data_IF_472472146741
#
_entry.id   IF_472472146741
#
_cell.length_a   1.000
_cell.length_b   1.000
_cell.length_c   1.000
_cell.angle_alpha   90.00
_cell.angle_beta   90.00
_cell.angle_gamma   90.00
#
_symmetry.space_group_name_H-M   'P 1'
#
loop_
_entity.id
_entity.type
_entity.pdbx_description
1 polymer ?
#
# COMPACT_ATOMS: atom_id res chain seq x y z
N UNK A 1 13.34 -59.22 -0.36
CA UNK A 1 13.22 -57.54 -0.42
C UNK A 1 12.66 -56.47 -1.78
N UNK A 2 12.45 -55.16 -1.42
CA UNK A 2 12.36 -54.42 -2.02
C UNK A 2 10.81 -54.13 -2.34
N UNK A 3 10.21 -53.36 -1.72
CA UNK A 3 9.08 -52.95 -1.84
C UNK A 3 8.76 -51.38 -2.89
N UNK A 4 8.11 -51.62 -3.75
CA UNK A 4 7.64 -50.19 -4.20
C UNK A 4 5.93 -50.48 -4.66
N UNK A 5 4.88 -49.63 -3.83
CA UNK A 5 3.59 -50.41 -4.52
C UNK A 5 3.00 -48.86 -4.97
N UNK A 6 2.17 -48.93 -5.67
CA UNK A 6 1.00 -48.08 -6.09
C UNK A 6 1.47 -46.60 -6.28
N UNK A 7 1.17 -45.71 -7.62
CA UNK A 7 0.49 -44.49 -7.88
C UNK A 7 -0.23 -45.19 -9.44
N UNK A 8 -1.39 -45.40 -9.65
CA UNK A 8 -1.62 -45.44 -11.25
C UNK A 8 -3.25 -44.78 -10.61
N UNK A 9 -3.78 -43.73 -10.40
CA UNK A 9 -4.92 -42.97 -10.76
C UNK A 9 -4.72 -41.66 -10.44
N UNK A 10 -4.75 -40.92 -11.91
CA UNK A 10 -4.91 -39.38 -12.30
C UNK A 10 -5.93 -39.01 -12.14
N UNK A 11 -6.62 -38.88 -11.60
CA UNK A 11 -7.78 -38.27 -11.04
C UNK A 11 -8.15 -35.83 -10.62
N UNK A 12 -8.46 -35.95 -11.56
CA UNK A 12 -9.19 -34.49 -12.36
C UNK A 12 -8.97 -33.61 -10.44
N UNK A 13 -8.42 -32.26 -11.16
CA UNK A 13 -8.90 -30.60 -10.79
C UNK A 13 -8.92 -30.23 -9.11
N UNK A 14 -7.69 -29.41 -9.55
CA UNK A 14 -7.68 -28.00 -9.04
C UNK A 14 -6.85 -26.90 -10.09
N UNK A 15 -7.80 -25.99 -10.57
CA UNK A 15 -8.43 -24.96 -10.46
C UNK A 15 -7.06 -23.64 -10.04
N UNK A 16 -7.01 -22.59 -11.09
CA UNK A 16 -6.40 -21.84 -10.87
C UNK A 16 -4.92 -21.68 -10.02
N UNK A 17 -3.42 -21.09 -11.22
CA UNK A 17 -2.72 -20.86 -10.86
C UNK A 17 -2.50 -19.33 -10.43
N UNK A 18 -2.27 -19.09 -9.25
CA UNK A 18 -2.03 -17.71 -8.85
C UNK A 18 -1.11 -17.33 -8.60
N UNK A 19 -1.01 -15.72 -9.12
CA UNK A 19 0.03 -15.73 -9.72
C UNK A 19 1.42 -15.28 -8.77
N UNK A 20 2.74 -16.07 -9.40
CA UNK A 20 3.95 -16.07 -8.89
C UNK A 20 4.65 -14.40 -8.70
N UNK A 21 4.28 -14.20 -7.77
CA UNK A 21 5.39 -12.96 -7.04
C UNK A 21 6.20 -13.78 -6.10
N UNK A 22 7.84 -14.05 -6.50
CA UNK A 22 8.96 -13.76 -6.00
C UNK A 22 9.55 -13.65 -4.99
N UNK A 23 9.29 -14.66 -3.60
CA UNK A 23 9.66 -14.53 -1.68
C UNK A 23 11.33 -13.75 -2.20
N UNK A 24 11.02 -12.58 -1.44
CA UNK A 24 12.17 -12.22 -0.59
C UNK A 24 11.54 -12.56 0.72
N UNK A 25 11.59 -12.94 1.83
CA UNK A 25 10.89 -13.30 3.04
C UNK A 25 11.74 -12.16 4.01
N UNK A 26 11.39 -11.15 4.86
CA UNK A 26 11.68 -10.94 5.97
C UNK A 26 10.12 -11.07 7.10
N UNK A 27 10.11 -11.13 7.88
CA UNK A 27 9.13 -11.36 9.11
C UNK A 27 7.86 -10.90 8.89
N UNK A 28 7.03 -11.84 8.85
CA UNK A 28 5.57 -11.54 10.07
C UNK A 28 5.75 -11.16 11.35
N UNK A 29 5.57 -9.94 11.84
CA UNK A 29 5.71 -9.18 12.95
C UNK A 29 3.93 -8.47 12.54
N UNK A 30 2.89 -9.62 13.07
CA UNK A 30 1.79 -9.22 13.50
C UNK A 30 1.63 -7.80 14.06
N UNK A 31 2.14 -6.55 14.02
CA UNK A 31 1.46 -5.17 14.24
C UNK A 31 0.23 -5.42 14.14
N UNK A 32 -0.81 -5.58 15.00
CA UNK A 32 -2.27 -5.23 15.24
C UNK A 32 -2.28 -3.57 14.76
N UNK A 33 -3.03 -3.46 13.74
CA UNK A 33 -3.16 -2.06 13.60
C UNK A 33 -3.93 -1.38 14.79
N UNK A 34 -3.32 -0.80 15.69
CA UNK A 34 -3.68 0.04 16.30
C UNK A 34 -4.54 0.79 15.92
N UNK A 35 -5.66 1.27 15.78
CA UNK A 35 -6.38 2.43 14.90
C UNK A 35 -5.96 3.92 15.93
N UNK A 36 -4.72 4.14 15.65
CA UNK A 36 -4.82 5.25 16.44
C UNK A 36 -5.38 6.41 15.95
N UNK A 37 -6.44 7.01 16.35
CA UNK A 37 -7.78 7.90 15.96
C UNK A 37 -6.45 9.29 16.45
N UNK A 38 -6.14 9.86 15.11
CA UNK A 38 -5.59 10.61 14.88
C UNK A 38 -5.64 11.78 15.75
N UNK A 39 -5.54 12.07 16.70
CA UNK A 39 -6.24 13.63 17.15
C UNK A 39 -6.25 14.60 16.20
N UNK A 40 -7.30 15.05 15.85
CA UNK A 40 -7.60 15.85 14.81
C UNK A 40 -7.20 17.10 15.87
N UNK A 41 -5.91 17.57 14.96
CA UNK A 41 -5.46 19.00 15.85
C UNK A 41 -6.54 20.05 15.23
N UNK A 42 -7.06 20.62 14.83
CA UNK A 42 -7.80 21.56 14.87
C UNK A 42 -6.90 22.79 15.18
N UNK A 43 -6.13 22.96 15.33
CA UNK A 43 -4.78 24.28 15.38
C UNK A 43 -4.00 23.94 14.44
N UNK A 44 -4.58 24.47 13.17
CA UNK A 44 -3.47 24.38 12.08
C UNK A 44 -3.79 25.47 11.54
N UNK A 45 -2.47 26.18 11.17
CA UNK A 45 -2.81 28.17 10.60
C UNK A 45 -3.59 27.32 9.45
N UNK A 46 -5.07 28.13 8.76
CA UNK A 46 -5.11 28.11 7.59
C UNK A 46 -3.94 28.91 6.23
N UNK A 47 -4.20 28.25 5.13
CA UNK A 47 -2.78 28.76 4.56
C UNK A 47 -2.77 27.76 3.10
N UNK A 48 -2.13 28.60 2.17
CA UNK A 48 -1.37 27.47 1.09
C UNK A 48 0.10 27.55 1.37
N UNK A 49 -0.01 25.65 1.13
CA UNK A 49 1.40 25.22 1.38
C UNK A 49 1.85 24.44 0.26
N UNK A 50 3.08 24.95 -0.34
CA UNK A 50 3.46 24.64 -1.57
C UNK A 50 5.15 23.59 -1.73
N UNK A 51 5.09 22.45 -1.95
CA UNK A 51 6.37 21.89 -2.12
C UNK A 51 6.19 21.07 -3.04
N UNK A 52 7.60 20.70 -3.91
CA UNK A 52 7.53 20.02 -5.09
C UNK A 52 7.88 18.39 -4.13
N UNK A 53 7.31 17.83 -4.65
CA UNK A 53 7.55 15.96 -4.34
C UNK A 53 8.20 15.77 -5.09
N UNK A 54 9.39 14.18 -4.89
CA UNK A 54 10.14 13.72 -5.60
C UNK A 54 9.01 12.21 -6.49
N UNK A 55 9.20 12.13 -7.57
CA UNK A 55 8.74 11.87 -8.95
C UNK A 55 9.22 10.32 -8.98
N UNK A 56 8.55 9.60 -9.58
CA UNK A 56 9.45 8.22 -9.79
C UNK A 56 9.94 8.53 -11.63
N UNK A 57 9.20 8.69 -12.26
CA UNK A 57 9.30 10.06 -13.64
C UNK A 57 9.12 10.72 -14.43
N UNK A 58 9.19 11.94 -13.17
CA UNK A 58 9.26 13.39 -13.95
C UNK A 58 9.68 13.83 -13.00
N UNK A 59 10.08 15.53 -13.24
CA UNK A 59 11.35 16.04 -12.51
C UNK A 59 10.59 16.28 -11.24
N UNK A 60 9.77 16.33 -10.72
CA UNK A 60 8.88 16.77 -9.40
C UNK A 60 7.39 16.83 -9.92
N UNK A 61 7.12 16.96 -8.23
CA UNK A 61 5.59 17.10 -8.68
C UNK A 61 4.97 17.96 -7.99
N UNK A 62 4.90 19.77 -8.34
CA UNK A 62 4.48 20.42 -7.99
C UNK A 62 3.13 20.23 -7.23
N UNK A 63 2.93 20.56 -6.09
CA UNK A 63 2.06 20.66 -5.04
C UNK A 63 1.62 21.30 -4.02
N UNK A 64 0.43 21.50 -4.18
CA UNK A 64 -0.46 22.65 -3.24
C UNK A 64 -1.74 22.28 -2.23
N UNK A 65 -1.59 22.47 -1.08
CA UNK A 65 -2.54 22.32 -0.31
C UNK A 65 -3.03 23.50 0.28
N UNK A 66 -4.11 23.58 0.70
CA UNK A 66 -4.87 25.08 0.80
C UNK A 66 -5.33 24.24 1.88
N UNK A 67 -5.24 24.85 3.05
CA UNK A 67 -6.17 24.63 4.32
C UNK A 67 -7.04 25.85 4.54
N UNK A 68 -8.74 25.16 4.80
CA UNK A 68 -9.68 26.23 4.70
C UNK A 68 -10.04 26.71 6.50
N UNK A 69 -10.59 27.71 6.81
CA UNK A 69 -11.06 27.76 7.80
C UNK A 69 -12.12 26.43 8.68
N UNK A 70 -12.87 26.05 7.71
CA UNK A 70 -14.05 25.23 7.96
C UNK A 70 -12.92 23.74 8.32
N UNK A 71 -12.05 23.39 8.56
CA UNK A 71 -11.22 22.02 8.48
C UNK A 71 -10.99 21.33 7.37
N UNK A 72 -11.30 21.71 6.02
CA UNK A 72 -11.25 21.48 4.90
C UNK A 72 -9.88 21.85 4.47
N UNK A 73 -9.55 20.47 3.10
CA UNK A 73 -8.08 21.04 2.72
C UNK A 73 -8.69 19.90 1.21
N UNK A 74 -7.89 21.46 0.14
CA UNK A 74 -8.14 21.15 -1.03
C UNK A 74 -6.73 20.89 -1.77
N UNK A 75 -6.58 20.07 -2.63
CA UNK A 75 -4.86 19.69 -2.99
C UNK A 75 -5.00 19.64 -4.67
N UNK A 76 -3.84 20.29 -4.82
CA UNK A 76 -3.70 20.41 -6.52
C UNK A 76 -2.37 20.13 -6.68
N UNK A 77 -2.16 19.40 -8.19
CA UNK A 77 -0.71 19.01 -8.42
C UNK A 77 -0.18 19.11 -9.67
N UNK A 78 0.40 19.83 -10.09
CA UNK A 78 1.11 19.69 -11.23
C UNK A 78 2.18 18.59 -11.99
N UNK A 79 2.44 17.67 -12.96
CA UNK A 79 3.23 16.68 -12.99
C UNK A 79 4.52 17.24 -13.99
#
# INVERSE_FOLDING_TARGET
>A
MNRFKFLTVAALTTIFVSCSDSKSTVDTANKEQTKTEAQQNNDFPSGIYTATLPCADCMGIETYITFQKDNKAVKSTSY
#
